data_IF_672908693975
#
_entry.id   IF_672908693975
#
_cell.length_a   1.000
_cell.length_b   1.000
_cell.length_c   1.000
_cell.angle_alpha   90.00
_cell.angle_beta   90.00
_cell.angle_gamma   90.00
#
_symmetry.space_group_name_H-M   'P 1'
#
loop_
_entity.id
_entity.type
_entity.pdbx_description
1 polymer ?
#
# COMPACT_ATOMS: atom_id res chain seq x y z
N UNK A 1 7.08 -23.09 17.69
CA UNK A 1 6.26 -22.28 17.04
C UNK A 1 5.79 -21.33 17.67
N UNK A 2 5.87 -20.08 17.32
CA UNK A 2 5.93 -18.90 18.08
C UNK A 2 4.73 -17.39 16.79
N UNK A 3 4.07 -16.85 17.06
CA UNK A 3 3.84 -15.55 17.03
C UNK A 3 4.57 -14.87 16.64
N UNK A 4 4.56 -14.23 15.40
CA UNK A 4 5.54 -13.44 14.40
C UNK A 4 4.84 -11.98 14.32
N UNK A 5 5.33 -10.69 14.28
CA UNK A 5 4.79 -9.59 13.60
C UNK A 5 5.16 -10.02 12.29
N UNK A 6 4.06 -9.24 11.34
CA UNK A 6 4.22 -8.97 9.90
C UNK A 6 3.39 -7.97 9.32
N UNK A 7 3.67 -7.53 7.64
CA UNK A 7 2.94 -6.81 7.17
C UNK A 7 2.14 -7.50 5.86
N UNK A 8 0.76 -6.89 5.83
CA UNK A 8 0.15 -7.42 4.86
C UNK A 8 1.09 -7.17 3.26
N UNK A 9 1.23 -7.79 2.48
CA UNK A 9 1.73 -7.24 1.14
C UNK A 9 0.70 -7.68 -0.23
N UNK A 10 0.20 -8.96 0.01
CA UNK A 10 -0.97 -8.77 -0.79
C UNK A 10 -2.03 -9.26 -0.39
N UNK A 11 -2.95 -9.51 -0.84
CA UNK A 11 -4.45 -9.59 -0.40
C UNK A 11 -5.30 -9.97 -2.05
N UNK A 12 -4.51 -11.47 -2.14
CA UNK A 12 -5.81 -12.41 -3.94
C UNK A 12 -6.81 -12.51 -3.44
N UNK A 13 -7.24 -12.91 -2.25
CA UNK A 13 -8.47 -13.45 -2.64
C UNK A 13 -8.85 -12.70 -0.96
N UNK A 14 -10.34 -13.07 -0.55
CA UNK A 14 -10.88 -12.68 0.85
C UNK A 14 -10.67 -13.20 2.20
N UNK A 15 -9.60 -14.72 2.35
CA UNK A 15 -9.30 -15.40 3.15
C UNK A 15 -7.63 -16.07 2.84
N UNK A 16 -7.31 -15.60 2.59
CA UNK A 16 -5.56 -15.37 1.70
C UNK A 16 -5.30 -14.38 1.76
N UNK A 17 -3.93 -14.66 1.95
CA UNK A 17 -2.88 -13.00 2.75
C UNK A 17 -1.82 -13.38 2.37
N UNK A 18 -0.86 -12.69 1.71
CA UNK A 18 0.76 -12.67 1.31
C UNK A 18 1.11 -11.70 2.86
N UNK A 19 2.21 -12.32 4.08
CA UNK A 19 3.07 -11.60 4.66
C UNK A 19 4.17 -11.81 4.26
N UNK A 20 4.67 -10.15 4.80
CA UNK A 20 6.58 -10.08 4.94
C UNK A 20 6.21 -10.16 6.42
N UNK A 21 7.29 -11.18 7.03
CA UNK A 21 7.45 -10.96 8.54
C UNK A 21 8.31 -10.25 8.93
N UNK A 22 8.50 -9.47 10.06
CA UNK A 22 9.57 -8.61 10.54
C UNK A 22 10.53 -9.46 11.41
N UNK A 23 12.05 -9.06 11.24
CA UNK A 23 12.69 -7.81 10.70
C UNK A 23 12.38 -8.20 8.94
N UNK A 24 12.35 -7.24 8.50
CA UNK A 24 11.76 -7.35 6.51
C UNK A 24 13.27 -7.42 5.64
N UNK A 25 14.39 -6.96 6.61
CA UNK A 25 15.79 -7.30 6.14
C UNK A 25 16.08 -8.82 5.92
N UNK A 26 14.96 -10.00 5.94
CA UNK A 26 15.01 -11.24 5.37
C UNK A 26 13.95 -11.64 4.41
N UNK A 27 13.70 -11.71 2.96
CA UNK A 27 12.44 -11.43 2.46
C UNK A 27 11.33 -13.16 2.82
N UNK A 28 10.83 -12.79 4.21
CA UNK A 28 10.48 -14.20 4.41
C UNK A 28 8.94 -13.86 4.48
N UNK A 29 8.09 -14.26 3.40
CA UNK A 29 6.98 -13.67 2.62
C UNK A 29 6.51 -15.16 3.17
N UNK A 30 5.14 -15.30 4.05
CA UNK A 30 4.72 -16.53 4.44
C UNK A 30 2.93 -16.31 3.81
N UNK A 31 2.47 -17.31 3.38
CA UNK A 31 0.74 -17.57 2.96
C UNK A 31 0.23 -17.29 4.39
N UNK A 32 -0.96 -16.59 4.61
CA UNK A 32 -1.34 -16.82 5.84
C UNK A 32 -2.89 -16.81 5.30
N UNK A 33 -3.49 -17.94 6.04
CA UNK A 33 -5.07 -17.94 5.92
C UNK A 33 -5.79 -17.26 6.97
N UNK A 34 -7.21 -16.89 7.18
CA UNK A 34 -7.48 -15.89 8.15
C UNK A 34 -8.10 -16.98 9.01
N UNK A 35 -8.15 -16.60 10.62
CA UNK A 35 -8.70 -16.92 11.50
C UNK A 35 -10.53 -16.07 11.87
N UNK A 36 -11.59 -16.33 11.16
CA UNK A 36 -12.40 -15.77 12.11
C UNK A 36 -12.92 -16.29 13.34
N UNK A 37 -13.80 -14.99 14.29
CA UNK A 37 -13.86 -13.73 14.38
C UNK A 37 -12.52 -12.69 14.35
N UNK A 38 -12.39 -11.94 13.24
CA UNK A 38 -11.61 -10.32 12.95
C UNK A 38 -12.48 -9.57 13.05
N UNK A 39 -11.95 -8.60 14.19
CA UNK A 39 -12.68 -7.22 14.34
C UNK A 39 -12.86 -6.58 12.77
N UNK A 40 -12.17 -6.69 12.29
CA UNK A 40 -12.44 -6.17 10.93
C UNK A 40 -11.98 -6.75 9.83
N UNK A 41 -11.64 -6.73 8.47
CA UNK A 41 -11.57 -7.58 7.17
C UNK A 41 -9.90 -6.87 7.14
N UNK A 42 -8.84 -7.78 7.23
CA UNK A 42 -7.77 -7.46 6.49
C UNK A 42 -7.38 -7.05 5.88
N UNK A 43 -6.60 -5.95 5.71
CA UNK A 43 -6.24 -4.84 4.27
C UNK A 43 -4.72 -5.37 3.67
N UNK A 44 -4.43 -4.54 2.22
CA UNK A 44 -3.07 -4.74 1.87
C UNK A 44 -2.29 -3.31 3.20
N UNK A 45 -1.40 -3.58 3.57
CA UNK A 45 -0.77 -2.94 4.50
C UNK A 45 -0.98 -2.46 5.95
N UNK A 46 -1.68 -3.88 6.45
CA UNK A 46 -2.49 -4.05 7.84
C UNK A 46 -0.68 -4.65 8.55
N UNK A 47 -0.88 -4.15 9.54
CA UNK A 47 0.62 -4.71 10.53
C UNK A 47 -0.33 -5.65 10.81
N UNK A 48 0.13 -7.10 11.18
CA UNK A 48 -0.72 -8.15 11.20
C UNK A 48 0.36 -8.96 12.51
N UNK A 49 -0.27 -10.07 13.64
CA UNK A 49 0.48 -11.07 14.52
C UNK A 49 -0.39 -11.59 13.73
N UNK A 50 0.72 -12.98 13.23
CA UNK A 50 0.29 -14.02 12.73
C UNK A 50 1.41 -15.09 13.65
N UNK A 51 0.20 -16.40 13.65
CA UNK A 51 0.77 -18.09 14.00
C UNK A 51 1.42 -18.74 12.76
N UNK A 52 2.92 -19.33 12.85
CA UNK A 52 3.35 -19.94 11.80
C UNK A 52 2.89 -21.11 12.05
N UNK A 53 2.35 -21.86 11.17
CA UNK A 53 2.03 -23.32 10.70
C UNK A 53 3.34 -24.12 10.42
N UNK A 54 3.95 -23.42 9.70
CA UNK A 54 4.97 -23.70 8.74
C UNK A 54 6.52 -22.76 8.02
N UNK A 55 7.71 -23.19 7.98
CA UNK A 55 8.25 -22.12 7.58
C UNK A 55 7.61 -21.00 6.13
N UNK A 56 6.05 -21.47 5.41
CA UNK A 56 6.24 -21.20 4.33
C UNK A 56 4.38 -20.20 4.59
N UNK A 57 3.83 -20.98 5.70
CA UNK A 57 2.49 -20.62 5.85
C UNK A 57 1.89 -20.83 7.30
N UNK A 58 1.27 -20.09 7.21
CA UNK A 58 0.85 -19.36 8.66
C UNK A 58 -0.59 -18.97 8.85
N UNK A 59 -1.24 -18.14 9.95
CA UNK A 59 -2.18 -17.72 10.13
C UNK A 59 -2.94 -16.56 10.79
N UNK A 60 -3.22 -15.98 10.07
CA UNK A 60 -3.42 -14.38 11.02
C UNK A 60 -4.45 -14.95 12.34
N UNK A 61 -3.85 -13.65 13.73
CA UNK A 61 -4.29 -14.16 14.60
C UNK A 61 -4.71 -13.04 15.02
N UNK A 62 -4.18 -11.80 14.67
CA UNK A 62 -4.62 -10.48 15.28
C UNK A 62 -4.05 -9.10 14.18
N UNK A 63 -5.17 -8.14 14.03
CA UNK A 63 -4.70 -7.27 13.72
C UNK A 63 -4.54 -6.33 14.27
N UNK A 64 -2.90 -5.56 13.88
CA UNK A 64 -2.67 -4.55 14.99
C UNK A 64 -3.29 -3.25 14.61
N UNK A 65 -3.15 -1.96 15.27
CA UNK A 65 -3.88 -0.49 15.30
C UNK A 65 -3.07 -0.19 13.86
N UNK A 66 -4.19 0.03 13.16
CA UNK A 66 -4.35 0.94 12.15
C UNK A 66 -4.07 2.50 12.55
N UNK A 67 -3.05 3.26 11.69
CA UNK A 67 -2.88 4.45 11.38
C UNK A 67 -3.77 5.75 10.99
N UNK A 68 -3.50 5.08 9.61
CA UNK A 68 -4.18 5.59 8.61
C UNK A 68 -4.87 4.62 7.14
N UNK A 69 -6.25 5.23 6.61
CA UNK A 69 -6.43 3.95 5.61
C UNK A 69 -7.18 5.05 4.58
N UNK A 70 -6.63 4.67 3.09
CA UNK A 70 -7.56 4.88 2.14
C UNK A 70 -8.38 4.26 1.61
N UNK A 71 -9.33 5.19 1.19
CA UNK A 71 -10.67 3.96 0.33
C UNK A 71 -10.29 3.16 -1.23
N UNK A 72 -9.94 4.03 -1.89
CA UNK A 72 -9.34 3.58 -2.83
C UNK A 72 -7.76 4.14 -3.51
N UNK A 73 -6.84 2.93 -4.13
CA UNK A 73 -7.22 1.67 -3.65
C UNK A 73 -6.89 1.25 -1.77
N UNK A 74 -7.93 0.87 -1.71
CA UNK A 74 -8.17 -0.03 -0.66
C UNK A 74 -6.98 -0.79 0.46
N UNK A 75 -5.96 0.42 0.94
CA UNK A 75 -4.27 0.21 1.32
C UNK A 75 -4.52 0.81 2.90
N UNK A 76 -4.09 0.23 3.72
CA UNK A 76 -4.00 1.07 5.18
C UNK A 76 -2.48 0.77 5.60
N UNK A 77 -2.05 1.98 6.93
CA UNK A 77 -0.96 2.59 7.03
C UNK A 77 0.00 3.13 6.03
N UNK A 78 -0.62 3.83 5.32
CA UNK A 78 -0.14 4.81 3.92
C UNK A 78 0.18 5.92 5.15
N UNK A 79 1.53 6.28 4.49
CA UNK A 79 2.35 8.00 5.44
C UNK A 79 2.56 8.38 3.97
N UNK A 80 2.59 8.18 2.78
CA UNK A 80 2.84 9.02 1.68
C UNK A 80 2.11 8.77 0.56
N UNK A 81 1.52 9.33 -0.51
CA UNK A 81 0.97 9.21 -1.56
C UNK A 81 1.38 9.89 -2.79
N UNK A 82 2.19 9.56 -3.67
CA UNK A 82 2.93 9.70 -4.80
C UNK A 82 2.27 9.71 -6.47
N UNK A 83 1.91 11.32 -6.50
CA UNK A 83 0.92 11.58 -7.83
C UNK A 83 2.16 11.57 -8.98
N UNK A 84 2.15 10.79 -10.09
CA UNK A 84 3.05 11.02 -11.21
C UNK A 84 2.79 11.27 -12.72
N UNK A 85 3.07 12.41 -12.83
CA UNK A 85 2.40 12.94 -14.44
C UNK A 85 3.58 12.89 -14.96
N UNK A 86 3.08 12.86 -16.83
CA UNK A 86 3.88 13.02 -17.79
C UNK A 86 3.78 14.37 -17.99
N UNK A 87 4.56 15.43 -18.46
CA UNK A 87 5.14 16.59 -19.04
C UNK A 87 4.46 16.44 -20.30
N UNK A 88 4.55 15.56 -20.73
CA UNK A 88 3.84 15.17 -22.86
C UNK A 88 2.59 15.03 -22.69
N UNK A 89 1.22 15.01 -21.36
CA UNK A 89 0.40 15.14 -21.48
C UNK A 89 -0.22 16.29 -20.41
N UNK A 90 -1.04 17.13 -20.71
CA UNK A 90 -2.00 17.96 -20.65
C UNK A 90 -2.10 17.73 -18.53
N UNK A 91 -1.60 18.36 -17.91
CA UNK A 91 -1.98 18.11 -16.38
C UNK A 91 -3.58 18.26 -16.46
N UNK A 92 -4.26 17.35 -16.49
CA UNK A 92 -5.88 17.38 -15.92
C UNK A 92 -6.08 18.30 -14.08
N UNK A 93 -6.40 19.36 -14.46
CA UNK A 93 -6.54 19.97 -13.18
C UNK A 93 -7.63 19.47 -12.19
N UNK A 94 -8.65 18.91 -12.90
CA UNK A 94 -9.60 18.36 -11.81
C UNK A 94 -9.15 17.11 -11.48
N UNK A 95 -8.49 16.15 -11.85
CA UNK A 95 -8.07 15.44 -11.69
C UNK A 95 -7.41 15.25 -10.33
N UNK A 96 -5.85 16.10 -10.73
CA UNK A 96 -5.10 16.70 -9.92
C UNK A 96 -5.64 16.73 -8.33
N UNK A 97 -6.65 17.99 -8.56
CA UNK A 97 -7.88 18.41 -7.33
C UNK A 97 -8.15 17.36 -6.76
N UNK A 98 -8.93 15.94 -6.96
CA UNK A 98 -9.33 15.15 -6.84
C UNK A 98 -8.41 14.34 -5.62
N UNK A 99 -7.19 13.90 -6.04
CA UNK A 99 -5.75 13.55 -5.47
C UNK A 99 -5.46 14.31 -4.58
N UNK A 100 -5.59 15.72 -4.62
CA UNK A 100 -5.01 16.50 -3.30
C UNK A 100 -6.08 16.26 -2.44
N UNK A 101 -7.69 16.33 -2.45
CA UNK A 101 -8.58 16.96 -1.34
C UNK A 101 -8.61 15.28 -0.89
N UNK A 102 -8.24 14.20 -1.81
CA UNK A 102 -7.92 12.54 -1.39
C UNK A 102 -7.06 12.64 0.07
N UNK A 103 -6.03 12.79 -0.79
CA UNK A 103 -4.88 12.70 0.22
C UNK A 103 -4.89 13.87 1.57
N UNK A 104 -5.48 14.95 1.46
CA UNK A 104 -5.51 15.64 2.72
C UNK A 104 -6.52 15.22 3.52
N UNK A 105 -7.75 14.63 2.95
CA UNK A 105 -8.77 14.19 3.85
C UNK A 105 -8.61 12.89 4.74
N UNK A 106 -7.09 12.24 4.22
CA UNK A 106 -7.09 10.81 4.75
C UNK A 106 -6.07 11.43 5.95
N UNK A 107 -5.36 12.55 5.87
CA UNK A 107 -4.24 13.32 6.49
C UNK A 107 -2.85 12.44 6.11
N UNK A 108 -2.79 12.05 4.52
CA UNK A 108 -1.39 11.46 4.14
C UNK A 108 -1.10 12.88 3.08
N UNK A 109 0.31 12.65 3.11
CA UNK A 109 1.21 13.11 2.53
C UNK A 109 1.24 13.02 1.26
N UNK A 110 1.44 14.13 0.49
CA UNK A 110 1.05 14.35 -1.28
C UNK A 110 2.33 14.56 -1.14
N UNK A 111 3.06 14.27 -2.82
CA UNK A 111 4.08 14.47 -2.95
C UNK A 111 3.79 14.33 -4.74
N UNK A 112 3.85 15.40 -4.98
CA UNK A 112 3.61 15.36 -7.41
C UNK A 112 5.04 15.07 -7.73
N UNK A 113 5.25 14.26 -8.64
CA UNK A 113 6.20 14.44 -9.41
C UNK A 113 5.84 14.16 -10.82
N UNK A 114 6.61 14.94 -11.91
CA UNK A 114 6.70 15.35 -13.18
C UNK A 114 7.52 14.77 -13.78
N UNK A 115 7.11 13.52 -14.87
CA UNK A 115 7.95 12.57 -15.34
C UNK A 115 8.16 13.40 -16.76
N UNK A 116 9.11 12.47 -17.69
CA UNK A 116 9.38 12.68 -19.06
C UNK A 116 9.85 14.42 -19.79
N UNK A 117 10.42 15.08 -18.69
CA UNK A 117 10.90 15.98 -18.72
C UNK A 117 11.98 16.17 -19.62
N UNK A 118 12.77 15.26 -20.17
CA UNK A 118 13.68 14.86 -21.57
C UNK A 118 13.12 15.93 -22.70
N UNK A 119 11.55 15.47 -22.64
CA UNK A 119 10.68 16.11 -23.91
C UNK A 119 10.54 17.42 -24.28
N UNK A 120 10.69 18.07 -22.74
CA UNK A 120 10.29 19.63 -23.19
C UNK A 120 11.39 20.17 -24.29
N UNK A 121 12.85 19.72 -24.05
CA UNK A 121 13.58 20.41 -24.79
C UNK A 121 13.53 19.99 -25.98
N UNK A 122 12.48 19.00 -26.81
CA UNK A 122 12.76 18.40 -27.91
C UNK A 122 11.94 19.56 -28.53
N UNK A 123 10.43 20.37 -27.98
CA UNK A 123 9.26 20.62 -28.36
C UNK A 123 10.28 22.52 -28.49
N UNK A 124 10.62 22.43 -27.59
CA UNK A 124 11.26 24.13 -27.99
C UNK A 124 12.37 24.33 -29.02
N UNK A 125 12.82 23.44 -29.89
CA UNK A 125 13.57 23.59 -31.44
C UNK A 125 12.69 23.77 -32.36
N UNK A 126 11.39 23.73 -32.27
CA UNK A 126 10.78 23.47 -33.50
C UNK A 126 9.57 24.81 -33.65
N UNK A 127 9.78 25.78 -32.77
CA UNK A 127 9.69 27.30 -32.64
C UNK A 127 10.34 28.33 -33.24
#
# INVERSE_FOLDING_TARGET
MGEREGVIVNAPRSDFFKVSLKPVSHCNKIWCSIRRPLNNSPKVGDNVIVELADTKNGRIKKLLNMEREISYPLVANINQQVLVFSVEDDLDSHITSRFLVEAESHGVEMTMVLTKTDLVHQKSKLK
#
